data_IF_673068058882
#
_entry.id   IF_673068058882
#
_cell.length_a   1.000
_cell.length_b   1.000
_cell.length_c   1.000
_cell.angle_alpha   90.00
_cell.angle_beta   90.00
_cell.angle_gamma   90.00
#
_symmetry.space_group_name_H-M   'P 1'
#
loop_
_entity.id
_entity.type
_entity.pdbx_description
1 polymer ?
#
# COMPACT_ATOMS: atom_id res chain seq x y z
N UNK A 1 -18.43 1.58 -3.22
CA UNK A 1 -19.83 1.09 -2.70
C UNK A 1 -19.81 -0.31 -3.26
N UNK A 2 -18.48 -1.54 -3.60
CA UNK A 2 -18.37 -3.06 -3.53
C UNK A 2 -18.13 -3.65 -2.78
N UNK A 3 -19.66 -4.96 -2.33
CA UNK A 3 -19.31 -5.55 -1.33
C UNK A 3 -19.58 -5.34 0.38
N UNK A 4 -19.72 -3.91 0.66
CA UNK A 4 -20.09 -3.66 2.05
C UNK A 4 -18.88 -3.80 3.08
N UNK A 5 -17.81 -4.13 2.98
CA UNK A 5 -16.98 -4.16 3.66
C UNK A 5 -16.19 -2.51 3.80
N UNK A 6 -16.22 -1.85 4.99
CA UNK A 6 -15.89 -0.36 5.42
C UNK A 6 -14.52 -0.06 5.19
N UNK A 7 -13.68 -1.87 5.60
CA UNK A 7 -12.17 -1.99 5.49
C UNK A 7 -11.75 -3.48 5.46
N UNK A 8 -10.98 -3.43 4.36
CA UNK A 8 -10.50 -4.66 4.36
C UNK A 8 -8.64 -4.70 4.98
N UNK A 9 -8.89 -5.30 6.32
CA UNK A 9 -7.55 -5.17 6.87
C UNK A 9 -6.89 -7.30 6.73
N UNK A 10 -5.76 -6.80 5.68
CA UNK A 10 -5.21 -8.29 5.85
C UNK A 10 -4.18 -8.04 6.81
N UNK A 11 -3.93 -9.11 7.27
CA UNK A 11 -3.04 -8.59 8.52
C UNK A 11 -1.26 -9.11 7.64
N UNK A 12 -0.72 -8.79 8.56
CA UNK A 12 1.09 -8.66 8.16
C UNK A 12 1.57 -10.23 8.36
N UNK A 13 1.79 -10.58 6.96
CA UNK A 13 2.64 -11.78 6.83
C UNK A 13 3.64 -11.68 5.55
N UNK A 14 5.04 -12.31 5.63
CA UNK A 14 6.05 -12.22 4.70
C UNK A 14 5.21 -13.19 3.51
N UNK A 15 5.24 -12.67 2.28
CA UNK A 15 4.66 -13.29 0.92
C UNK A 15 3.47 -13.27 0.91
N UNK A 16 2.92 -11.79 1.34
CA UNK A 16 1.87 -11.14 0.82
C UNK A 16 1.52 -10.28 0.07
N UNK A 17 1.12 -9.06 -0.10
CA UNK A 17 0.40 -8.02 -1.03
C UNK A 17 1.02 -7.00 -0.15
N UNK A 18 1.88 -6.79 1.57
CA UNK A 18 2.58 -5.99 2.51
C UNK A 18 3.64 -5.99 2.70
N UNK A 19 4.10 -7.52 1.63
CA UNK A 19 6.03 -7.77 1.49
C UNK A 19 6.16 -9.10 0.45
N UNK A 20 6.86 -8.39 -0.97
CA UNK A 20 7.21 -9.79 -1.74
C UNK A 20 8.37 -10.25 -1.63
N UNK A 21 9.39 -9.59 -0.35
CA UNK A 21 11.08 -9.64 0.08
C UNK A 21 10.12 -10.56 0.97
N UNK A 22 10.92 -12.28 0.49
CA UNK A 22 10.14 -13.47 1.54
C UNK A 22 11.13 -13.21 3.20
N UNK A 23 12.64 -12.78 2.94
CA UNK A 23 12.97 -12.56 4.26
C UNK A 23 13.45 -11.28 4.75
N UNK A 24 12.55 -10.48 4.61
CA UNK A 24 12.37 -9.33 5.18
C UNK A 24 12.34 -9.47 6.47
N UNK A 25 13.26 -8.47 7.43
CA UNK A 25 13.34 -8.42 8.95
C UNK A 25 13.34 -7.09 9.08
N UNK A 26 12.27 -6.22 9.74
CA UNK A 26 11.66 -5.30 10.27
C UNK A 26 10.41 -4.41 10.03
N UNK A 27 9.99 -3.44 9.81
CA UNK A 27 8.57 -2.81 10.16
C UNK A 27 8.34 -2.30 8.73
N UNK A 28 7.28 -3.24 8.57
CA UNK A 28 6.34 -2.75 7.64
C UNK A 28 4.70 -2.17 7.99
N UNK A 29 4.83 -0.65 7.46
CA UNK A 29 3.48 0.46 7.42
C UNK A 29 2.87 0.29 6.08
N UNK A 30 1.39 -0.14 6.65
CA UNK A 30 0.70 -0.41 5.64
C UNK A 30 -0.80 0.33 5.94
N UNK A 31 -1.35 1.46 4.57
CA UNK A 31 -2.50 1.74 4.63
C UNK A 31 -3.02 1.44 3.33
N UNK A 32 -4.53 0.88 3.39
CA UNK A 32 -5.16 0.80 2.17
C UNK A 32 -6.35 2.02 2.61
N UNK A 33 -6.53 2.89 2.04
CA UNK A 33 -7.48 4.07 2.04
C UNK A 33 -8.25 4.10 1.42
N UNK A 34 -9.59 4.18 1.39
CA UNK A 34 -10.78 4.41 0.70
C UNK A 34 -11.79 5.33 0.77
N UNK A 35 -12.40 6.17 0.16
CA UNK A 35 -13.12 7.16 0.59
C UNK A 35 -14.08 8.25 -0.52
N UNK A 36 -14.90 8.82 -0.56
CA UNK A 36 -15.45 9.83 -1.28
C UNK A 36 -14.42 11.17 -1.93
N UNK A 37 -14.05 10.72 -3.06
CA UNK A 37 -13.44 11.12 -4.09
C UNK A 37 -13.86 13.05 -4.51
N UNK A 38 -13.07 13.85 -3.92
CA UNK A 38 -12.96 15.46 -4.58
C UNK A 38 -12.08 15.76 -5.67
N UNK A 39 -12.46 16.31 -6.87
CA UNK A 39 -10.86 16.96 -7.38
C UNK A 39 -11.88 17.26 -8.91
N UNK A 40 -10.62 17.58 -9.82
CA UNK A 40 -10.80 18.20 -11.58
C UNK A 40 -10.04 17.16 -12.10
N UNK A 41 -11.18 16.76 -13.10
CA UNK A 41 -10.23 16.12 -14.32
C UNK A 41 -10.35 16.92 -15.44
N UNK A 42 -9.65 17.59 -16.55
CA UNK A 42 -9.56 18.14 -17.75
C UNK A 42 -11.01 19.22 -17.52
N UNK A 43 -10.26 20.11 -16.13
CA UNK A 43 -11.00 21.36 -16.31
C UNK A 43 -12.78 20.89 -15.84
N UNK A 44 -12.66 20.10 -15.54
CA UNK A 44 -14.29 19.51 -15.00
C UNK A 44 -14.48 19.10 -13.95
N UNK A 45 -15.06 18.90 -12.43
CA UNK A 45 -15.35 18.63 -10.84
C UNK A 45 -15.62 17.32 -11.38
N UNK A 46 -15.09 16.25 -10.51
CA UNK A 46 -15.04 14.60 -10.51
C UNK A 46 -16.92 15.26 -10.00
N UNK A 47 -17.33 14.11 -10.38
CA UNK A 47 -18.86 13.79 -9.86
C UNK A 47 -19.04 13.41 -8.41
N UNK A 48 -20.09 13.47 -7.99
CA UNK A 48 -20.32 13.82 -6.73
C UNK A 48 -20.63 12.05 -5.84
N UNK A 49 -20.83 11.26 -6.88
CA UNK A 49 -20.63 10.27 -6.37
C UNK A 49 -18.81 9.13 -6.60
N UNK A 50 -18.00 10.16 -6.77
CA UNK A 50 -16.61 9.84 -7.03
C UNK A 50 -16.20 9.27 -5.92
N UNK A 51 -15.21 8.47 -6.00
CA UNK A 51 -14.74 7.30 -4.91
C UNK A 51 -12.96 7.61 -5.46
N UNK A 52 -12.02 7.63 -4.05
CA UNK A 52 -10.71 7.37 -4.31
C UNK A 52 -10.42 6.18 -3.04
N UNK A 53 -9.26 5.52 -4.02
CA UNK A 53 -8.36 4.30 -3.31
C UNK A 53 -7.25 5.06 -3.24
N UNK A 54 -6.04 4.36 -2.59
CA UNK A 54 -4.74 4.64 -1.86
C UNK A 54 -4.14 3.49 -1.21
N UNK A 55 -3.47 3.13 -1.50
CA UNK A 55 -2.56 1.87 -0.97
C UNK A 55 -1.11 2.25 -1.30
N UNK A 56 -0.92 2.77 0.09
CA UNK A 56 0.20 3.49 0.55
C UNK A 56 1.02 2.81 1.69
N UNK A 57 2.27 2.31 1.06
CA UNK A 57 3.07 1.37 2.23
C UNK A 57 4.54 1.86 2.12
N UNK A 58 4.93 1.63 3.10
CA UNK A 58 6.50 1.59 3.77
C UNK A 58 7.62 0.74 4.33
N UNK A 59 8.17 0.32 4.37
CA UNK A 59 9.14 -0.47 4.98
C UNK A 59 10.59 -0.02 5.58
N UNK A 60 11.13 -0.88 6.64
CA UNK A 60 12.26 -0.45 6.65
C UNK A 60 13.12 -1.70 7.62
N UNK A 61 13.88 -2.02 7.24
CA UNK A 61 14.69 -3.27 8.12
C UNK A 61 15.86 -4.13 7.46
N UNK A 62 16.15 -5.04 7.28
CA UNK A 62 16.94 -6.02 6.42
C UNK A 62 16.53 -6.66 5.61
N UNK A 63 16.76 -7.32 4.35
CA UNK A 63 16.37 -7.95 3.37
C UNK A 63 17.42 -8.79 2.44
N UNK A 64 17.33 -9.60 1.72
CA UNK A 64 18.21 -9.81 0.72
C UNK A 64 17.80 -9.44 -0.70
N UNK A 65 18.71 -9.01 -1.10
CA UNK A 65 18.41 -8.15 -2.58
C UNK A 65 18.50 -8.66 -3.62
N UNK A 66 18.03 -8.72 -5.01
CA UNK A 66 18.32 -9.39 -6.02
C UNK A 66 19.89 -9.66 -6.65
N UNK A 67 20.94 -8.84 -5.54
CA UNK A 67 22.24 -9.13 -5.76
C UNK A 67 22.82 -10.34 -4.76
N UNK A 68 21.61 -11.30 -4.22
CA UNK A 68 22.14 -12.24 -3.31
C UNK A 68 22.81 -11.68 -1.71
N UNK A 69 22.97 -10.36 -1.86
CA UNK A 69 23.18 -10.07 -0.25
C UNK A 69 22.41 -9.56 0.22
N UNK A 70 23.21 -9.51 1.53
CA UNK A 70 22.26 -8.39 2.36
C UNK A 70 21.98 -6.95 2.60
N UNK A 71 20.61 -6.93 2.73
CA UNK A 71 21.20 -5.45 2.76
C UNK A 71 20.16 -3.99 3.72
N UNK A 72 19.94 -3.02 4.61
CA UNK A 72 19.61 -2.49 5.26
C UNK A 72 19.01 -1.10 4.58
N UNK A 73 17.74 -1.52 4.04
CA UNK A 73 17.03 0.16 3.45
C UNK A 73 15.81 0.47 4.01
N UNK A 74 15.27 1.49 3.35
CA UNK A 74 14.01 2.33 4.24
C UNK A 74 13.24 2.35 2.44
N UNK A 75 12.23 2.09 2.07
CA UNK A 75 11.36 2.23 0.75
C UNK A 75 9.83 2.72 0.98
N UNK A 76 9.78 3.36 0.45
CA UNK A 76 8.30 4.21 0.04
C UNK A 76 7.24 3.18 -1.15
N UNK A 77 5.78 2.85 -1.49
CA UNK A 77 5.22 2.93 -2.23
C UNK A 77 3.84 3.48 -2.73
N UNK A 78 3.60 4.04 -3.72
CA UNK A 78 2.36 4.49 -3.60
C UNK A 78 1.52 3.48 -4.88
#
# INVERSE_FOLDING_TARGET
MVGGELFHFQGTKANLDESSIYDFKGTVGVANIEGPGAGVHNGAALAASAEFGSDNRFMKGVYVGTDGKQHHGTFGFI
#
